data_IF_926317330114
#
_entry.id   IF_926317330114
#
_cell.length_a   1.000
_cell.length_b   1.000
_cell.length_c   1.000
_cell.angle_alpha   90.00
_cell.angle_beta   90.00
_cell.angle_gamma   90.00
#
_symmetry.space_group_name_H-M   'P 1'
#
loop_
_entity.id
_entity.type
_entity.pdbx_description
1 polymer ?
#
# COMPACT_ATOMS: atom_id res chain seq x y z
N UNK A 1 58.76 -75.27 7.36
CA UNK A 1 58.84 -73.57 6.99
C UNK A 1 57.50 -72.90 6.44
N UNK A 2 56.55 -73.59 6.06
CA UNK A 2 55.15 -73.26 5.52
C UNK A 2 54.88 -72.22 7.15
N UNK A 3 54.90 -72.43 8.17
CA UNK A 3 54.03 -72.04 9.45
C UNK A 3 54.53 -70.44 9.41
N UNK A 4 55.68 -70.13 8.99
CA UNK A 4 56.60 -68.87 9.81
C UNK A 4 55.81 -67.91 8.63
N UNK A 5 55.61 -68.23 6.97
CA UNK A 5 54.98 -67.53 5.63
C UNK A 5 53.81 -67.46 6.38
N UNK A 6 52.44 -67.84 6.58
CA UNK A 6 51.19 -67.81 7.38
C UNK A 6 51.43 -66.87 8.02
N UNK A 7 52.11 -66.61 9.36
CA UNK A 7 52.34 -65.28 10.14
C UNK A 7 52.26 -64.71 9.67
N UNK A 8 53.14 -64.32 9.19
CA UNK A 8 53.78 -62.66 8.36
C UNK A 8 53.32 -62.17 7.54
N UNK A 9 52.36 -63.25 6.68
CA UNK A 9 51.23 -62.61 5.59
C UNK A 9 49.94 -61.85 6.86
N UNK A 10 49.82 -62.79 7.81
CA UNK A 10 48.49 -62.10 8.76
C UNK A 10 48.70 -61.30 9.10
N UNK A 11 50.05 -60.92 9.68
CA UNK A 11 50.36 -59.89 10.75
C UNK A 11 50.53 -58.28 9.17
N UNK A 12 50.87 -58.87 8.28
CA UNK A 12 50.76 -57.90 7.07
C UNK A 12 49.21 -57.23 6.54
N UNK A 13 48.47 -58.41 6.55
CA UNK A 13 47.08 -58.38 5.83
C UNK A 13 46.49 -57.64 7.51
N UNK A 14 46.35 -57.86 8.89
CA UNK A 14 45.92 -56.98 9.88
C UNK A 14 46.52 -55.72 9.28
N UNK A 15 48.00 -55.56 9.56
CA UNK A 15 48.21 -53.83 9.63
C UNK A 15 47.62 -53.42 8.53
N UNK A 16 47.55 -53.83 7.22
CA UNK A 16 46.99 -52.92 6.09
C UNK A 16 45.03 -52.82 5.81
N UNK A 17 44.52 -53.47 7.06
CA UNK A 17 43.15 -53.54 7.14
C UNK A 17 43.20 -52.71 7.95
N UNK A 18 43.99 -52.31 9.11
CA UNK A 18 43.69 -51.18 9.98
C UNK A 18 43.81 -49.45 9.11
N UNK A 19 45.09 -50.03 8.95
CA UNK A 19 45.40 -48.65 7.83
C UNK A 19 44.73 -48.12 6.47
N UNK A 20 43.61 -48.80 5.85
CA UNK A 20 42.58 -48.54 5.35
C UNK A 20 41.28 -48.22 5.91
N UNK A 21 40.94 -48.83 7.16
CA UNK A 21 40.05 -48.33 7.65
C UNK A 21 40.51 -47.01 8.27
N UNK A 22 41.47 -46.83 9.09
CA UNK A 22 41.55 -45.92 9.24
C UNK A 22 41.85 -44.65 8.62
N UNK A 23 42.11 -44.74 7.20
CA UNK A 23 42.30 -43.83 6.18
C UNK A 23 40.55 -43.31 5.43
N UNK A 24 39.85 -44.79 5.21
CA UNK A 24 38.26 -44.54 5.17
C UNK A 24 37.35 -43.62 6.74
N UNK A 25 37.95 -43.99 7.38
CA UNK A 25 37.14 -43.19 8.77
C UNK A 25 37.72 -41.57 8.93
N UNK A 26 38.96 -41.23 8.43
CA UNK A 26 39.61 -40.10 7.89
C UNK A 26 38.78 -39.31 6.72
N UNK A 27 38.67 -40.10 5.92
CA UNK A 27 38.00 -39.58 4.97
C UNK A 27 36.64 -39.07 4.91
N UNK A 28 35.41 -39.92 5.71
CA UNK A 28 34.54 -40.23 6.01
C UNK A 28 34.46 -38.97 6.69
N UNK A 29 35.02 -38.61 7.96
CA UNK A 29 35.17 -37.42 8.38
C UNK A 29 35.59 -36.06 7.90
N UNK A 30 36.63 -36.05 7.09
CA UNK A 30 36.67 -34.81 5.86
C UNK A 30 35.34 -34.80 5.11
N UNK A 31 34.68 -35.55 4.75
CA UNK A 31 33.70 -35.72 3.82
C UNK A 31 32.28 -35.11 4.58
N UNK A 32 32.55 -35.39 5.66
CA UNK A 32 31.04 -34.93 6.97
C UNK A 32 31.79 -33.21 7.00
N UNK A 33 32.87 -32.84 7.56
CA UNK A 33 33.04 -31.20 7.73
C UNK A 33 33.30 -30.16 6.29
N UNK A 34 33.76 -30.89 5.33
CA UNK A 34 32.71 -30.30 3.82
C UNK A 34 32.09 -30.19 3.29
N UNK A 35 30.98 -30.65 3.92
CA UNK A 35 29.58 -30.77 3.91
C UNK A 35 28.73 -30.14 4.62
N UNK A 36 28.91 -29.84 5.87
CA UNK A 36 29.16 -28.50 6.73
C UNK A 36 29.48 -27.70 6.80
N UNK A 37 29.97 -27.30 5.94
CA UNK A 37 30.84 -25.84 5.32
C UNK A 37 30.47 -25.82 4.53
N UNK A 38 29.75 -26.64 3.50
CA UNK A 38 28.34 -25.90 2.32
C UNK A 38 27.05 -25.54 3.08
N UNK A 39 26.77 -25.95 3.88
CA UNK A 39 25.30 -25.77 4.52
C UNK A 39 24.85 -24.14 5.04
N UNK A 40 26.47 -23.73 5.78
CA UNK A 40 26.48 -22.59 6.32
C UNK A 40 26.19 -21.35 5.68
N UNK A 41 26.85 -21.64 4.23
CA UNK A 41 26.78 -20.05 3.14
C UNK A 41 25.25 -20.26 2.58
N UNK A 42 24.41 -21.08 2.82
CA UNK A 42 22.99 -21.14 2.47
C UNK A 42 21.81 -20.24 3.16
N UNK A 43 22.28 -20.13 4.45
CA UNK A 43 21.98 -19.71 5.29
C UNK A 43 21.87 -18.42 5.56
N UNK A 44 23.11 -17.65 4.92
CA UNK A 44 23.39 -16.00 5.40
C UNK A 44 22.89 -15.53 4.09
N UNK A 45 21.26 -15.35 3.75
CA UNK A 45 20.24 -14.33 3.07
C UNK A 45 19.36 -13.67 3.67
N UNK A 46 20.62 -12.75 4.40
CA UNK A 46 20.19 -11.54 5.00
C UNK A 46 19.77 -10.49 4.66
N UNK A 47 18.39 -11.02 4.02
CA UNK A 47 17.57 -9.75 3.11
C UNK A 47 16.51 -9.12 4.22
N UNK A 48 16.90 -7.98 4.13
CA UNK A 48 16.50 -6.95 5.14
C UNK A 48 15.18 -6.73 4.96
N UNK A 49 14.53 -7.13 6.72
CA UNK A 49 13.52 -6.93 6.92
C UNK A 49 12.45 -5.40 6.84
N UNK A 50 11.47 -5.30 5.83
CA UNK A 50 10.88 -4.04 5.57
C UNK A 50 10.26 -3.48 7.14
N UNK A 51 10.08 -2.19 7.16
CA UNK A 51 9.03 -2.26 8.22
C UNK A 51 7.93 -2.09 7.56
N UNK A 52 6.63 -2.79 8.47
CA UNK A 52 5.01 -2.62 8.14
C UNK A 52 5.01 -0.93 7.62
N UNK A 53 5.38 -0.68 8.70
CA UNK A 53 4.88 0.95 8.15
C UNK A 53 4.97 1.33 6.36
N UNK A 54 6.20 1.09 6.12
CA UNK A 54 6.59 1.42 4.55
C UNK A 54 5.87 0.55 3.39
N UNK A 55 4.82 -0.63 4.00
CA UNK A 55 4.02 -1.36 2.98
C UNK A 55 2.32 -0.76 3.14
N UNK A 56 2.37 -0.40 4.57
CA UNK A 56 0.90 -0.25 5.24
C UNK A 56 0.42 1.08 5.59
N UNK A 57 1.35 1.85 5.72
CA UNK A 57 0.91 3.00 6.17
C UNK A 57 0.36 4.27 4.78
N UNK A 58 -0.05 5.32 5.44
CA UNK A 58 -0.16 5.84 4.62
C UNK A 58 0.54 6.51 3.21
N UNK A 59 0.42 6.67 2.09
CA UNK A 59 0.91 7.66 0.89
C UNK A 59 0.81 8.85 1.31
N UNK A 60 2.70 9.38 0.82
CA UNK A 60 2.86 10.79 1.04
C UNK A 60 1.99 11.57 0.06
N UNK A 61 1.69 11.11 -0.96
CA UNK A 61 0.38 11.58 -1.95
C UNK A 61 0.27 10.87 -3.09
N UNK A 62 -1.40 10.48 -3.26
CA UNK A 62 -2.19 10.19 -4.09
C UNK A 62 -2.69 11.04 -4.94
N UNK A 63 -3.01 9.38 -5.99
CA UNK A 63 -4.88 10.44 -6.29
C UNK A 63 -4.51 11.83 -7.09
N UNK A 64 -3.55 12.21 -7.52
CA UNK A 64 -3.15 13.85 -8.12
C UNK A 64 -3.95 13.70 -9.37
N UNK A 65 -4.52 14.73 -9.76
CA UNK A 65 -4.93 15.49 -10.38
C UNK A 65 -4.61 16.94 -10.96
N UNK A 66 -4.86 17.59 -12.56
CA UNK A 66 -5.03 18.78 -12.25
C UNK A 66 -5.86 18.92 -12.97
N UNK A 67 -6.67 20.42 -12.58
CA UNK A 67 -8.04 20.81 -12.85
C UNK A 67 -8.26 21.24 -14.52
N UNK A 68 -9.48 20.93 -14.94
CA UNK A 68 -9.61 21.20 -16.27
C UNK A 68 -9.22 22.28 -16.85
N UNK A 69 -8.83 23.48 -16.34
CA UNK A 69 -8.47 24.69 -17.22
C UNK A 69 -6.94 24.75 -16.60
N UNK A 70 -6.24 24.05 -15.99
CA UNK A 70 -4.83 23.60 -15.73
C UNK A 70 -4.21 24.42 -14.92
N UNK A 71 -4.82 25.43 -13.78
CA UNK A 71 -4.40 26.62 -12.96
C UNK A 71 -3.82 25.66 -11.62
N UNK A 72 -4.54 24.43 -11.49
CA UNK A 72 -4.51 23.74 -9.59
C UNK A 72 -4.00 22.13 -9.87
N UNK A 73 -3.20 21.69 -9.26
CA UNK A 73 -3.00 20.25 -8.72
C UNK A 73 -3.86 20.11 -7.45
N UNK A 74 -4.37 19.12 -7.39
CA UNK A 74 -5.39 18.61 -6.43
C UNK A 74 -4.06 17.43 -5.95
N UNK A 75 -4.52 16.46 -4.85
CA UNK A 75 -4.19 15.28 -4.66
C UNK A 75 -4.55 14.71 -3.38
N UNK A 76 -4.53 13.30 -3.32
CA UNK A 76 -5.20 13.15 -1.08
C UNK A 76 -3.29 13.28 -0.98
N UNK A 77 -3.22 13.84 0.73
CA UNK A 77 -2.17 13.59 1.77
C UNK A 77 -2.85 13.26 2.94
N UNK A 78 -1.81 12.99 4.06
CA UNK A 78 -2.18 13.44 5.48
C UNK A 78 -2.68 14.79 5.45
N UNK A 79 -3.44 14.39 6.60
CA UNK A 79 -3.92 16.11 7.11
C UNK A 79 -4.29 15.51 8.81
N UNK A 80 -3.81 16.19 9.92
CA UNK A 80 -4.45 15.83 10.94
C UNK A 80 -5.01 14.17 11.68
N UNK A 81 -3.50 13.35 10.92
CA UNK A 81 -3.83 12.04 11.23
C UNK A 81 -4.59 10.87 10.07
N UNK A 82 -5.02 11.74 8.91
CA UNK A 82 -6.26 10.93 8.09
C UNK A 82 -5.85 11.87 6.64
N UNK A 83 -6.40 10.90 5.73
CA UNK A 83 -5.93 11.21 4.46
C UNK A 83 -7.11 12.65 4.24
N UNK A 84 -6.82 13.56 3.60
CA UNK A 84 -7.50 14.55 3.23
C UNK A 84 -6.87 15.02 1.70
N UNK A 85 -8.20 16.27 0.80
CA UNK A 85 -7.58 16.87 0.09
C UNK A 85 -6.58 18.02 0.16
N UNK A 86 -5.47 18.20 -0.92
CA UNK A 86 -5.16 19.01 -0.46
C UNK A 86 -4.87 19.69 -2.15
N UNK A 87 -4.64 21.42 -2.42
CA UNK A 87 -4.63 22.13 -3.24
C UNK A 87 -3.59 22.95 -3.91
N UNK A 88 -2.70 23.16 -4.35
CA UNK A 88 -1.82 24.17 -4.89
C UNK A 88 -1.96 24.49 -6.63
N UNK A 89 -1.31 25.73 -6.86
CA UNK A 89 -1.51 26.10 -8.31
C UNK A 89 -0.49 25.66 -8.94
N UNK A 90 -0.53 25.38 -10.23
CA UNK A 90 -0.28 24.39 -11.18
C UNK A 90 1.12 24.81 -11.15
N UNK A 91 1.60 26.22 -10.67
CA UNK A 91 2.98 26.89 -11.40
C UNK A 91 3.97 26.34 -9.68
N UNK A 92 2.89 26.41 -8.40
CA UNK A 92 3.69 26.72 -7.35
C UNK A 92 4.71 24.98 -6.78
N UNK A 93 5.50 25.42 -5.99
CA UNK A 93 6.08 23.69 -4.96
C UNK A 93 4.98 23.38 -4.35
N UNK A 94 5.43 22.06 -4.31
CA UNK A 94 4.41 21.17 -3.29
C UNK A 94 4.44 21.68 -1.81
N UNK A 95 4.97 22.34 -1.21
CA UNK A 95 5.35 22.96 -0.26
C UNK A 95 4.23 23.59 -0.02
N UNK A 96 3.56 24.74 -1.02
CA UNK A 96 2.58 25.67 -1.12
C UNK A 96 1.26 25.02 -1.23
N UNK A 97 1.24 23.80 -1.18
CA UNK A 97 0.07 23.40 -1.19
C UNK A 97 -0.71 23.15 -0.02
N UNK A 98 -2.27 23.42 0.52
CA UNK A 98 -2.89 24.17 1.52
C UNK A 98 -4.26 22.77 1.38
N UNK A 99 -4.53 22.36 2.59
CA UNK A 99 -5.53 21.52 2.85
C UNK A 99 -6.92 22.26 2.21
N UNK A 100 -7.63 21.67 1.37
CA UNK A 100 -9.37 22.15 1.24
C UNK A 100 -10.13 21.15 1.53
N UNK A 101 -9.07 20.33 2.52
CA UNK A 101 -10.73 19.28 3.65
C UNK A 101 -10.32 18.71 4.93
N UNK A 102 -10.51 18.43 5.90
CA UNK A 102 -9.95 18.68 7.36
C UNK A 102 -10.96 17.00 8.25
N UNK A 103 -11.22 16.41 7.57
CA UNK A 103 -11.79 15.29 8.23
C UNK A 103 -10.73 14.44 9.27
N UNK A 104 -10.98 14.15 10.33
CA UNK A 104 -9.97 13.38 11.45
C UNK A 104 -10.25 12.26 11.40
N UNK A 105 -11.51 11.37 11.23
CA UNK A 105 -11.83 10.16 11.24
C UNK A 105 -12.07 9.27 10.24
N UNK A 106 -12.42 9.96 9.00
CA UNK A 106 -12.82 8.78 7.90
C UNK A 106 -12.04 9.34 6.84
N UNK A 107 -10.82 8.55 6.15
CA UNK A 107 -10.27 8.94 5.11
C UNK A 107 -10.90 9.18 3.84
N UNK A 108 -10.42 10.24 2.96
CA UNK A 108 -10.94 10.27 1.75
C UNK A 108 -9.99 9.75 0.71
N UNK A 109 -10.81 8.73 0.13
CA UNK A 109 -10.21 7.72 -0.90
C UNK A 109 -10.48 8.28 -2.17
N UNK A 110 -10.81 9.27 -2.78
CA UNK A 110 -11.05 9.07 -4.09
C UNK A 110 -12.01 10.76 -4.16
N UNK A 111 -11.82 11.38 -5.36
CA UNK A 111 -12.34 12.82 -5.32
C UNK A 111 -12.39 12.94 -6.78
N UNK A 112 -13.03 14.20 -7.71
CA UNK A 112 -12.37 14.06 -8.96
C UNK A 112 -12.77 16.08 -9.37
N UNK A 113 -12.40 16.45 -10.14
CA UNK A 113 -12.66 18.34 -10.53
C UNK A 113 -14.31 18.63 -11.25
N UNK A 114 -15.36 19.37 -10.58
CA UNK A 114 -16.12 19.49 -11.60
C UNK A 114 -15.39 19.86 -12.95
N UNK A 115 -16.14 20.13 -14.31
CA UNK A 115 -15.48 19.88 -15.58
C UNK A 115 -15.44 21.81 -15.70
N UNK A 116 -15.96 22.53 -14.66
CA UNK A 116 -16.01 24.36 -14.86
C UNK A 116 -14.55 24.56 -14.45
N UNK A 117 -13.56 23.53 -13.27
CA UNK A 117 -12.56 23.73 -12.61
C UNK A 117 -12.96 23.98 -11.45
N UNK A 118 -14.35 24.81 -10.84
CA UNK A 118 -14.48 25.40 -9.44
C UNK A 118 -14.55 24.61 -8.22
N UNK A 119 -15.04 23.25 -8.47
CA UNK A 119 -15.46 22.57 -7.48
C UNK A 119 -14.67 21.05 -7.25
N UNK A 120 -14.30 21.04 -6.07
CA UNK A 120 -13.75 19.13 -5.99
C UNK A 120 -15.16 18.93 -5.37
N UNK A 121 -15.55 17.51 -5.76
CA UNK A 121 -16.30 16.32 -5.45
C UNK A 121 -15.73 15.77 -5.12
N UNK A 122 -16.29 14.79 -4.11
CA UNK A 122 -15.54 13.30 -2.80
C UNK A 122 -16.64 12.80 -2.54
N UNK A 123 -16.76 11.37 -2.65
CA UNK A 123 -17.85 10.79 -1.55
C UNK A 123 -17.27 10.24 -0.09
N UNK A 124 -17.89 10.26 0.72
CA UNK A 124 -17.63 9.83 1.82
C UNK A 124 -18.65 9.10 2.62
N UNK A 125 -18.89 8.34 3.46
CA UNK A 125 -19.50 7.59 4.86
C UNK A 125 -19.52 8.58 5.78
N UNK A 126 -20.81 8.35 7.22
CA UNK A 126 -19.78 8.92 8.42
C UNK A 126 -20.19 7.79 9.33
N UNK A 127 -18.87 7.81 9.86
CA UNK A 127 -18.81 6.71 11.33
C UNK A 127 -18.69 5.32 10.34
N UNK A 128 -18.61 5.01 9.37
CA UNK A 128 -18.61 3.50 8.53
C UNK A 128 -19.37 2.91 8.25
N UNK A 129 -20.92 3.52 8.24
CA UNK A 129 -22.07 3.68 8.37
C UNK A 129 -22.38 2.98 6.40
N UNK A 130 -21.08 3.33 5.96
CA UNK A 130 -21.47 2.76 4.40
C UNK A 130 -22.47 3.57 3.79
N UNK A 131 -23.40 4.39 4.36
CA UNK A 131 -24.35 5.28 3.45
C UNK A 131 -23.62 6.74 2.90
N UNK A 132 -22.51 6.48 1.69
CA UNK A 132 -21.83 6.79 1.24
C UNK A 132 -22.93 8.42 0.97
N UNK A 133 -22.28 9.74 0.78
CA UNK A 133 -22.80 10.73 0.48
C UNK A 133 -22.09 11.41 -0.62
N UNK A 134 -22.40 12.73 -1.53
CA UNK A 134 -21.91 13.14 -2.08
C UNK A 134 -21.75 14.71 -1.47
N UNK A 135 -20.62 15.04 -1.54
CA UNK A 135 -19.67 16.22 -0.81
C UNK A 135 -19.31 17.11 -2.12
N UNK A 136 -19.31 18.22 -1.96
CA UNK A 136 -18.58 19.39 -3.54
C UNK A 136 -18.56 21.00 -2.38
N UNK A 137 -16.99 21.30 -3.03
CA UNK A 137 -16.14 22.20 -1.94
C UNK A 137 -15.67 23.06 -3.26
N UNK A 138 -15.56 24.38 -2.99
CA UNK A 138 -14.43 25.40 -3.86
C UNK A 138 -13.38 25.18 -3.30
N UNK A 139 -12.42 24.98 -3.62
CA UNK A 139 -11.36 24.68 -3.37
C UNK A 139 -10.33 26.16 -2.97
N UNK A 140 -10.69 27.17 -3.87
CA UNK A 140 -10.16 28.56 -4.18
C UNK A 140 -11.10 29.48 -3.48
N UNK A 141 -12.11 28.98 -2.66
CA UNK A 141 -12.45 29.98 -2.08
C UNK A 141 -12.23 31.05 -0.61
N UNK A 142 -12.52 32.31 -0.51
CA UNK A 142 -11.83 32.98 0.40
C UNK A 142 -12.11 32.24 1.94
N UNK A 143 -11.33 31.43 2.80
CA UNK A 143 -11.82 30.83 3.93
C UNK A 143 -12.47 32.36 4.79
N UNK A 144 -13.16 32.43 5.58
CA UNK A 144 -13.61 33.02 6.89
C UNK A 144 -12.37 33.14 8.13
N UNK A 145 -12.57 34.07 8.82
CA UNK A 145 -11.72 34.02 9.72
C UNK A 145 -11.70 33.02 10.71
N UNK A 146 -10.74 32.72 11.16
CA UNK A 146 -10.72 31.08 11.93
C UNK A 146 -11.48 29.62 11.32
N UNK A 147 -11.39 29.64 9.77
CA UNK A 147 -11.55 29.08 9.17
C UNK A 147 -10.67 27.96 8.28
N UNK A 148 -9.95 27.08 8.67
CA UNK A 148 -8.54 26.38 7.89
C UNK A 148 -8.79 25.88 6.89
N UNK A 149 -10.17 25.23 6.36
CA UNK A 149 -10.43 24.58 5.29
C UNK A 149 -11.75 25.11 4.71
N UNK A 150 -12.16 25.55 3.13
CA UNK A 150 -13.65 25.45 3.00
C UNK A 150 -14.66 24.54 3.42
N UNK A 151 -15.86 25.36 3.09
CA UNK A 151 -16.68 24.29 3.40
C UNK A 151 -17.24 23.54 2.54
N UNK A 152 -17.09 22.22 2.79
CA UNK A 152 -17.53 21.06 2.44
C UNK A 152 -19.27 20.99 2.27
N UNK A 153 -20.34 21.20 1.03
CA UNK A 153 -21.48 21.03 1.21
C UNK A 153 -22.01 19.46 0.45
N UNK A 154 -22.55 19.35 1.56
CA UNK A 154 -23.27 17.85 0.81
C UNK A 154 -24.20 18.00 -0.46
N UNK A 155 -24.75 17.54 -1.34
CA UNK A 155 -25.24 17.76 -2.28
C UNK A 155 -26.31 16.25 -2.52
N UNK A 156 -26.46 15.41 -1.56
CA UNK A 156 -27.28 14.17 -1.31
C UNK A 156 -27.99 14.41 -0.40
N UNK A 157 -27.42 14.59 0.78
CA UNK A 157 -27.99 14.85 2.26
C UNK A 157 -29.15 13.53 2.70
N UNK A 158 -28.77 12.40 2.59
CA UNK A 158 -29.61 11.19 2.48
C UNK A 158 -29.03 10.52 3.73
N UNK A 159 -29.85 10.05 4.30
CA UNK A 159 -29.90 9.36 5.87
C UNK A 159 -30.49 7.92 5.68
N UNK A 160 -29.08 7.01 5.84
CA UNK A 160 -29.37 5.17 5.59
C UNK A 160 -29.42 5.03 4.16
N UNK A 161 -29.24 6.08 3.31
CA UNK A 161 -29.35 5.38 2.12
C UNK A 161 -27.97 6.12 1.71
N UNK A 162 -27.26 4.91 0.94
CA UNK A 162 -25.91 5.16 -0.04
C UNK A 162 -26.28 5.34 -1.56
N UNK A 163 -25.34 6.37 -1.69
CA UNK A 163 -25.16 6.83 -3.01
C UNK A 163 -24.14 5.97 -3.57
N UNK A 164 -24.19 7.00 -5.04
CA UNK A 164 -23.26 5.89 -6.20
C UNK A 164 -23.32 6.85 -7.48
N UNK A 165 -22.25 7.08 -8.08
CA UNK A 165 -22.22 8.00 -9.07
C UNK A 165 -22.24 7.20 -10.30
N UNK A 166 -23.24 6.99 -11.13
CA UNK A 166 -22.99 5.92 -12.33
C UNK A 166 -22.29 6.81 -13.52
N UNK A 167 -22.64 8.20 -13.42
CA UNK A 167 -21.97 9.15 -14.82
C UNK A 167 -21.76 10.32 -14.54
N UNK A 168 -20.75 11.14 -14.93
CA UNK A 168 -20.16 12.78 -14.65
C UNK A 168 -20.16 13.21 -16.68
N UNK A 169 -21.06 13.09 -17.15
CA UNK A 169 -21.27 13.10 -18.68
C UNK A 169 -20.23 14.59 -19.21
N UNK A 170 -19.83 14.39 -19.95
CA UNK A 170 -19.10 15.63 -20.71
C UNK A 170 -19.81 16.85 -21.50
N UNK A 171 -20.78 15.94 -22.37
CA UNK A 171 -21.83 16.96 -23.10
C UNK A 171 -22.41 17.97 -21.55
N UNK A 172 -23.15 17.26 -20.48
CA UNK A 172 -23.77 18.12 -19.87
C UNK A 172 -22.88 18.21 -18.64
N UNK A 173 -21.74 18.82 -18.39
CA UNK A 173 -21.32 19.85 -17.06
C UNK A 173 -21.96 19.81 -15.71
N UNK A 174 -23.52 20.01 -15.81
CA UNK A 174 -24.09 20.77 -14.94
C UNK A 174 -25.27 19.27 -14.22
N UNK A 175 -24.52 18.05 -14.93
CA UNK A 175 -25.54 16.86 -14.11
C UNK A 175 -24.61 16.04 -13.97
N UNK A 176 -25.05 15.12 -13.00
CA UNK A 176 -24.55 13.71 -12.33
C UNK A 176 -25.35 12.73 -12.16
N UNK A 177 -25.40 11.73 -12.87
CA UNK A 177 -26.41 10.54 -12.47
C UNK A 177 -25.63 9.90 -11.69
N UNK A 178 -26.91 9.81 -10.49
CA UNK A 178 -26.64 8.91 -9.23
C UNK A 178 -27.56 8.30 -8.93
N UNK A 179 -27.10 6.53 -8.39
CA UNK A 179 -28.14 6.13 -7.88
C UNK A 179 -28.15 5.81 -6.11
N UNK A 180 -29.00 5.48 -5.98
CA UNK A 180 -29.88 5.80 -4.56
C UNK A 180 -30.35 4.41 -4.53
N UNK A 181 -30.33 3.67 -3.15
CA UNK A 181 -30.75 2.42 -2.25
C UNK A 181 -32.08 3.00 -1.72
N UNK A 182 -32.99 4.20 -1.66
CA UNK A 182 -33.60 4.49 -0.66
C UNK A 182 -35.18 3.25 -0.79
N UNK A 183 -35.52 3.40 -2.20
CA UNK A 183 -36.47 2.62 -1.86
C UNK A 183 -36.48 1.18 -1.10
N UNK A 184 -35.20 -0.14 -1.63
CA UNK A 184 -34.89 -1.16 -0.82
C UNK A 184 -33.34 -1.12 -0.91
N UNK A 185 -33.47 -1.18 0.14
CA UNK A 185 -31.54 -0.78 0.81
C UNK A 185 -30.55 -2.07 0.18
N UNK A 186 -31.29 -3.46 -0.34
CA UNK A 186 -30.75 -4.04 -1.02
C UNK A 186 -30.17 -3.61 -2.82
N UNK A 187 -31.06 -2.87 -3.24
CA UNK A 187 -30.72 -2.16 -4.63
C UNK A 187 -30.89 -1.09 -4.50
N UNK A 188 -29.87 -0.49 -5.72
CA UNK A 188 -29.38 0.96 -6.20
C UNK A 188 -30.37 0.89 -7.69
N UNK A 189 -31.22 1.98 -7.28
CA UNK A 189 -32.24 2.45 -8.84
C UNK A 189 -31.54 3.63 -8.91
N UNK A 190 -31.89 4.24 -10.19
CA UNK A 190 -31.72 5.89 -10.71
C UNK A 190 -33.05 6.21 -11.09
#
# INVERSE_FOLDING_TARGET
>A
MQDRYKYTKNMSDGLRKNYKLFIMKALIITLFFSFSALISNAQNNNVPLLDRELLFGNPEIAGAQLSPNGQYISFIKPFKGTRNIWVKRANEPFDAAKPVTADTTRPIGAYFWSRDSKNLLYVQDKGGDENFNIYALNPIETLANGQEVPKSRNLTDLKGVRVFIYSVPESDPDLLYVGLNDRDPAWHDL
#
